data_IF_191764453797
#
_entry.id   IF_191764453797
#
_cell.length_a   1.000
_cell.length_b   1.000
_cell.length_c   1.000
_cell.angle_alpha   90.00
_cell.angle_beta   90.00
_cell.angle_gamma   90.00
#
_symmetry.space_group_name_H-M   'P 1'
#
loop_
_entity.id
_entity.type
_entity.pdbx_description
1 polymer ?
#
# COMPACT_ATOMS: atom_id res chain seq x y z
N UNK A 1 12.44 -14.91 -16.05
CA UNK A 1 12.24 -13.49 -15.66
C UNK A 1 13.18 -13.12 -14.88
N UNK A 2 13.76 -12.80 -14.25
CA UNK A 2 14.40 -12.03 -13.07
C UNK A 2 13.29 -11.88 -11.78
N UNK A 3 13.14 -12.91 -10.40
CA UNK A 3 12.13 -12.69 -9.07
C UNK A 3 11.74 -10.83 -8.98
N UNK A 4 10.73 -11.04 -8.89
CA UNK A 4 9.71 -9.52 -8.39
C UNK A 4 9.88 -9.60 -7.08
N UNK A 5 11.15 -9.63 -5.96
CA UNK A 5 10.90 -9.99 -4.54
C UNK A 5 12.09 -9.34 -4.16
N UNK A 6 12.28 -8.62 -3.03
CA UNK A 6 13.05 -8.12 -1.85
C UNK A 6 12.66 -8.02 -0.63
N UNK A 7 14.36 -7.66 0.29
CA UNK A 7 14.28 -7.76 1.72
C UNK A 7 14.88 -6.29 1.87
N UNK A 8 14.23 -5.88 2.46
CA UNK A 8 14.59 -4.26 3.10
C UNK A 8 14.87 -4.83 4.45
N UNK A 9 16.11 -4.10 5.52
CA UNK A 9 15.99 -4.04 6.86
C UNK A 9 16.51 -2.89 7.07
N UNK A 10 15.36 -1.92 8.20
CA UNK A 10 15.89 -1.06 8.46
C UNK A 10 15.96 -0.44 10.25
N UNK A 11 16.99 -0.54 10.66
CA UNK A 11 17.55 -0.90 12.37
C UNK A 11 17.87 0.54 12.73
N UNK A 12 16.98 1.32 13.87
CA UNK A 12 17.57 2.29 14.20
C UNK A 12 17.40 2.36 15.66
N UNK A 13 18.18 3.09 16.65
CA UNK A 13 17.83 3.15 18.02
C UNK A 13 17.00 2.57 18.65
N UNK A 14 15.44 3.17 17.94
CA UNK A 14 14.22 2.69 18.64
C UNK A 14 13.29 2.22 17.54
N UNK A 15 13.76 1.28 16.59
CA UNK A 15 12.49 0.61 15.81
C UNK A 15 13.84 -0.61 14.93
N UNK A 16 13.87 -1.97 15.13
CA UNK A 16 13.92 -2.98 14.21
C UNK A 16 13.14 -3.48 13.08
N UNK A 17 13.06 -3.00 11.75
CA UNK A 17 12.06 -3.30 10.83
C UNK A 17 12.67 -4.14 10.15
N UNK A 18 12.28 -5.20 9.74
CA UNK A 18 12.37 -6.04 8.73
C UNK A 18 11.33 -6.32 7.45
N UNK A 19 11.49 -6.44 6.38
CA UNK A 19 10.19 -6.80 5.24
C UNK A 19 11.29 -7.23 4.20
N UNK A 20 10.19 -8.60 3.69
CA UNK A 20 10.56 -9.13 2.43
C UNK A 20 8.96 -9.10 2.11
N UNK A 21 9.27 -8.69 0.55
CA UNK A 21 8.24 -8.90 -0.08
C UNK A 21 8.46 -9.75 -1.65
N UNK A 22 7.61 -10.83 -1.64
CA UNK A 22 7.53 -11.02 -3.41
C UNK A 22 6.09 -11.01 -4.00
N UNK A 23 6.16 -10.18 -5.33
CA UNK A 23 5.51 -10.22 -5.96
C UNK A 23 4.78 -10.98 -7.08
N UNK A 24 5.04 -12.05 -6.85
CA UNK A 24 4.80 -12.89 -7.51
C UNK A 24 4.23 -14.61 -6.62
N UNK A 25 4.63 -14.15 -5.28
CA UNK A 25 4.45 -15.35 -4.46
C UNK A 25 2.42 -15.63 -3.87
N UNK A 26 2.58 -16.79 -3.09
CA UNK A 26 1.64 -17.18 -3.05
C UNK A 26 0.01 -16.42 -2.37
N UNK A 27 0.85 -15.13 -1.52
CA UNK A 27 -0.16 -14.17 -0.47
C UNK A 27 -0.24 -14.48 0.83
N UNK A 28 0.86 -15.51 0.75
CA UNK A 28 0.94 -15.81 2.27
C UNK A 28 1.85 -14.81 2.99
N UNK A 29 1.29 -14.02 3.72
CA UNK A 29 1.51 -13.05 5.07
C UNK A 29 1.51 -13.16 6.39
N UNK A 30 3.27 -12.72 7.10
CA UNK A 30 3.97 -13.26 8.57
C UNK A 30 3.88 -11.71 8.75
N UNK A 31 3.06 -11.50 10.17
CA UNK A 31 3.23 -10.38 10.42
C UNK A 31 3.65 -10.30 12.01
N UNK A 32 4.20 -9.46 12.95
CA UNK A 32 4.67 -9.48 14.48
C UNK A 32 5.11 -7.54 14.30
N UNK A 33 4.01 -6.49 14.96
CA UNK A 33 4.43 -5.56 14.79
C UNK A 33 4.33 -5.13 16.41
N UNK A 34 3.78 -6.66 16.89
CA UNK A 34 3.68 -6.30 18.73
C UNK A 34 2.54 -4.92 18.69
N UNK A 35 1.59 -5.20 17.80
CA UNK A 35 0.55 -3.65 17.60
C UNK A 35 -0.90 -5.26 16.96
N UNK A 36 -1.48 -5.55 17.85
CA UNK A 36 -2.82 -6.78 17.03
C UNK A 36 -3.15 -6.30 16.37
N UNK A 37 -4.12 -4.71 16.54
CA UNK A 37 -4.81 -3.91 15.35
C UNK A 37 -4.02 -3.78 14.70
N UNK A 38 -2.52 -3.38 14.16
CA UNK A 38 -1.62 -2.86 13.26
C UNK A 38 -1.76 -4.32 12.74
N UNK A 39 -1.39 -5.71 13.31
CA UNK A 39 -1.35 -6.59 12.76
C UNK A 39 -2.45 -6.97 11.58
N UNK A 40 -3.59 -7.00 12.60
CA UNK A 40 -4.36 -7.17 11.54
C UNK A 40 -4.67 -6.64 10.34
N UNK A 41 -4.56 -5.03 10.52
CA UNK A 41 -4.49 -4.21 8.70
C UNK A 41 -3.57 -4.72 8.26
N UNK A 42 -2.24 -5.00 8.72
CA UNK A 42 -1.43 -4.95 8.02
C UNK A 42 -1.76 -6.87 7.16
N UNK A 43 -2.40 -7.45 8.02
CA UNK A 43 -2.74 -8.54 7.36
C UNK A 43 -3.39 -8.32 6.13
N UNK A 44 -4.22 -7.28 5.84
CA UNK A 44 -4.88 -6.54 4.38
C UNK A 44 -4.04 -5.90 3.39
N UNK A 45 -2.73 -5.73 4.24
CA UNK A 45 -1.84 -5.21 3.14
C UNK A 45 -0.12 -5.60 3.54
N UNK A 46 0.54 -6.00 3.58
CA UNK A 46 1.74 -6.02 3.81
C UNK A 46 2.95 -4.77 4.06
N UNK A 47 2.71 -4.68 5.75
CA UNK A 47 3.81 -3.90 6.56
C UNK A 47 3.76 -2.81 6.28
N UNK A 48 4.77 -1.77 7.18
CA UNK A 48 5.54 -0.15 7.44
C UNK A 48 5.36 0.55 6.15
N UNK A 49 5.18 1.46 5.81
CA UNK A 49 4.85 2.34 4.53
C UNK A 49 6.34 2.74 4.37
N UNK A 50 6.94 2.65 5.19
CA UNK A 50 8.51 3.52 4.80
C UNK A 50 9.31 1.78 4.13
N UNK A 51 9.15 0.91 5.08
CA UNK A 51 9.87 0.07 4.31
C UNK A 51 9.16 -0.93 3.62
N UNK A 52 7.98 -1.13 3.68
CA UNK A 52 7.04 -1.58 2.25
C UNK A 52 7.38 -0.65 1.16
N UNK A 53 7.60 0.63 1.18
CA UNK A 53 7.35 1.40 -0.28
C UNK A 53 9.00 0.91 -0.73
N UNK A 54 9.97 1.23 0.07
CA UNK A 54 11.54 0.23 -0.17
C UNK A 54 11.56 -1.12 -0.72
N UNK A 55 10.93 -1.96 -0.30
CA UNK A 55 10.88 -3.12 -0.58
C UNK A 55 9.79 -3.21 -1.92
N UNK A 56 8.84 -2.42 -2.34
CA UNK A 56 8.33 -2.78 -3.34
C UNK A 56 8.97 -1.78 -4.44
N UNK A 57 9.54 -0.64 -4.10
CA UNK A 57 10.55 0.48 -5.40
C UNK A 57 11.80 -0.76 -5.99
N UNK A 58 12.27 -1.37 -5.02
CA UNK A 58 13.13 -2.41 -5.04
C UNK A 58 12.83 -3.42 -5.60
N UNK A 59 12.08 -4.14 -5.50
CA UNK A 59 11.45 -5.18 -6.35
C UNK A 59 10.50 -4.87 -7.56
N UNK A 60 9.89 -4.09 -7.52
CA UNK A 60 9.60 -3.58 -8.95
C UNK A 60 10.03 -3.54 -10.34
N UNK A 61 10.23 -4.12 -11.30
CA UNK A 61 11.01 -3.44 -12.42
C UNK A 61 9.41 -3.00 -12.88
N UNK A 62 9.27 -1.69 -13.30
CA UNK A 62 7.77 -1.05 -14.09
C UNK A 62 7.95 -1.35 -15.64
N UNK A 63 8.55 -2.33 -15.98
CA UNK A 63 8.30 -3.00 -17.07
C UNK A 63 7.17 -3.87 -17.22
N UNK A 64 6.05 -3.09 -18.58
CA UNK A 64 4.94 -4.25 -18.43
C UNK A 64 4.44 -4.63 -17.44
N UNK A 65 4.46 -3.23 -16.38
CA UNK A 65 2.79 -3.32 -15.59
C UNK A 65 1.91 -2.71 -16.44
N UNK A 66 1.12 -2.68 -15.44
CA UNK A 66 -0.48 -2.25 -16.00
C UNK A 66 -0.31 -0.63 -15.44
N UNK A 67 0.44 -0.15 -14.17
CA UNK A 67 0.56 1.16 -13.69
C UNK A 67 -0.28 1.79 -13.13
N UNK A 68 -1.58 1.33 -13.57
CA UNK A 68 -2.53 1.99 -12.59
C UNK A 68 -3.23 1.12 -11.71
N UNK A 69 -3.67 1.59 -10.82
CA UNK A 69 -4.18 0.44 -9.81
C UNK A 69 -6.13 1.25 -8.79
N UNK A 70 -7.27 0.43 -8.64
CA UNK A 70 -8.24 1.10 -8.39
C UNK A 70 -9.02 0.05 -7.78
N UNK A 71 -9.72 0.47 -6.38
CA UNK A 71 -10.57 -0.42 -6.29
C UNK A 71 -11.51 0.37 -5.20
N UNK A 72 -12.90 -0.02 -5.07
CA UNK A 72 -13.64 0.42 -3.98
C UNK A 72 -14.07 -0.98 -3.37
N UNK A 73 -14.41 -0.92 -1.87
CA UNK A 73 -14.01 -1.83 -1.02
C UNK A 73 -15.15 -1.12 -0.10
N UNK A 74 -16.45 -1.93 0.40
CA UNK A 74 -17.37 -1.54 1.60
C UNK A 74 -17.22 -2.98 2.72
N UNK A 75 -17.39 -2.62 3.68
CA UNK A 75 -17.79 -3.11 4.61
C UNK A 75 -18.97 -2.32 5.83
N UNK A 76 -20.00 -3.50 5.68
CA UNK A 76 -21.28 -2.70 6.01
C UNK A 76 -21.62 -1.29 5.84
N UNK A 77 -21.33 -0.07 6.86
CA UNK A 77 -22.01 1.15 6.58
C UNK A 77 -20.55 1.90 5.69
N UNK A 78 -19.54 1.50 5.65
CA UNK A 78 -18.10 2.25 5.67
C UNK A 78 -17.97 1.67 3.64
N UNK A 79 -17.48 2.58 2.94
CA UNK A 79 -17.03 2.51 1.47
C UNK A 79 -15.53 3.26 1.14
N UNK A 80 -14.81 2.69 0.96
CA UNK A 80 -13.60 3.57 0.68
C UNK A 80 -13.06 3.34 -0.99
N UNK A 81 -12.98 4.16 -1.24
CA UNK A 81 -11.71 4.10 -2.81
C UNK A 81 -10.37 4.33 -2.34
N UNK A 82 -9.55 3.74 -3.23
CA UNK A 82 -7.76 3.94 -3.20
C UNK A 82 -7.93 3.68 -5.08
N UNK A 83 -6.76 4.30 -5.72
CA UNK A 83 -6.27 4.81 -6.77
C UNK A 83 -4.95 4.82 -6.85
N UNK A 84 -4.20 4.13 -7.13
CA UNK A 84 -2.45 4.16 -7.36
C UNK A 84 -2.09 4.35 -8.69
N UNK A 85 -0.99 5.19 -9.13
CA UNK A 85 -0.08 5.61 -10.49
C UNK A 85 1.27 5.08 -9.59
N UNK A 86 1.89 4.23 -10.17
CA UNK A 86 3.38 4.16 -10.27
C UNK A 86 4.19 4.84 -10.95
N UNK A 87 4.06 6.36 -10.55
CA UNK A 87 4.55 7.27 -11.79
C UNK A 87 5.76 7.11 -11.07
N UNK A 88 6.57 7.24 -10.44
CA UNK A 88 7.92 7.81 -10.00
C UNK A 88 8.07 8.96 -9.47
N UNK A 89 6.76 9.52 -9.01
CA UNK A 89 6.99 10.55 -8.18
C UNK A 89 5.88 10.54 -6.97
N UNK A 90 6.64 10.96 -5.79
CA UNK A 90 5.62 10.54 -4.44
C UNK A 90 4.53 11.24 -4.37
N UNK A 91 3.38 11.09 -4.06
CA UNK A 91 2.31 12.27 -4.02
C UNK A 91 1.08 11.43 -3.13
N UNK A 92 0.58 12.23 -2.01
CA UNK A 92 -0.66 11.62 -1.21
C UNK A 92 -1.35 12.30 -1.12
N UNK A 93 -2.62 12.22 -1.58
CA UNK A 93 -4.07 12.98 -1.75
C UNK A 93 -4.99 11.08 -0.47
N UNK A 94 -4.93 11.87 0.62
CA UNK A 94 -5.55 11.22 1.95
C UNK A 94 -7.01 12.01 2.41
N UNK A 95 -8.03 11.30 2.53
CA UNK A 95 -9.60 11.75 3.22
C UNK A 95 -10.21 10.75 3.71
N UNK A 96 -9.81 11.38 4.89
CA UNK A 96 -10.72 10.04 6.19
C UNK A 96 -11.33 10.83 6.90
N UNK A 97 -12.88 10.97 7.19
CA UNK A 97 -13.07 11.77 8.13
C UNK A 97 -13.27 11.21 8.91
N UNK A 98 -12.39 10.78 10.05
CA UNK A 98 -12.17 9.82 11.62
C UNK A 98 -12.92 10.85 12.45
N UNK A 99 -13.97 9.77 13.17
CA UNK A 99 -14.62 10.83 14.44
C UNK A 99 -14.54 10.50 15.73
N UNK A 100 -12.78 9.46 15.68
CA UNK A 100 -12.02 9.00 16.71
C UNK A 100 -10.89 8.82 16.56
N UNK A 101 -9.89 9.60 17.49
CA UNK A 101 -8.60 10.17 17.45
C UNK A 101 -7.64 8.31 17.81
N UNK A 102 -8.78 7.44 17.94
CA UNK A 102 -7.73 6.15 18.31
C UNK A 102 -8.67 4.95 17.59
N UNK A 103 -8.02 3.85 17.28
CA UNK A 103 -9.17 2.80 16.68
C UNK A 103 -8.49 1.32 16.84
N UNK A 104 -8.52 0.62 18.19
CA UNK A 104 -8.28 -0.91 18.69
C UNK A 104 -6.69 -0.36 19.54
N UNK A 105 -6.73 1.03 19.68
CA UNK A 105 -5.33 1.42 20.77
C UNK A 105 -4.53 1.94 20.34
N UNK A 106 -4.75 2.32 18.53
CA UNK A 106 -3.98 2.68 17.40
C UNK A 106 -4.07 4.16 16.87
N UNK A 107 -3.36 5.25 17.23
CA UNK A 107 -3.92 6.93 16.85
C UNK A 107 -3.81 6.63 15.34
N UNK A 108 -5.33 7.38 15.24
CA UNK A 108 -5.15 7.31 13.70
C UNK A 108 -4.65 7.87 12.65
N UNK A 109 -3.86 9.49 13.46
CA UNK A 109 -3.13 9.90 12.68
C UNK A 109 -1.49 9.29 11.78
N UNK A 110 -1.32 8.20 12.59
CA UNK A 110 -0.33 7.12 12.17
C UNK A 110 -1.11 5.89 11.06
N UNK A 111 -2.20 6.42 9.93
CA UNK A 111 -2.39 5.65 8.98
C UNK A 111 -1.88 6.62 8.03
N UNK A 112 -2.03 8.10 8.70
CA UNK A 112 -1.43 9.25 7.20
C UNK A 112 0.15 8.83 7.36
N UNK A 113 0.29 8.80 8.27
CA UNK A 113 2.11 8.49 8.49
C UNK A 113 2.53 7.17 7.47
N UNK A 114 2.05 6.19 8.19
CA UNK A 114 2.02 4.79 6.89
C UNK A 114 1.83 5.26 6.15
N UNK A 115 0.85 5.92 5.12
CA UNK A 115 0.78 6.15 3.45
C UNK A 115 1.42 6.75 3.14
N UNK A 116 2.07 7.99 3.99
CA UNK A 116 3.08 9.06 2.85
C UNK A 116 4.31 8.55 3.26
N UNK A 117 4.42 7.41 4.32
CA UNK A 117 6.26 6.50 4.03
C UNK A 117 6.26 5.75 2.99
N UNK A 118 4.81 5.25 3.17
CA UNK A 118 4.68 4.23 1.80
C UNK A 118 5.25 5.17 0.08
N UNK A 119 4.31 5.83 0.45
CA UNK A 119 4.44 7.08 -1.32
C UNK A 119 6.11 7.40 -1.60
N UNK A 120 6.16 8.02 -0.30
CA UNK A 120 7.68 8.52 -0.42
C UNK A 120 8.78 7.47 -0.74
N UNK A 121 8.24 6.57 -0.56
CA UNK A 121 9.85 5.15 -0.74
C UNK A 121 9.44 4.56 -2.23
N UNK A 122 8.33 4.49 -2.65
CA UNK A 122 7.68 3.60 -3.52
C UNK A 122 7.82 4.33 -4.86
N UNK A 123 7.66 5.49 -4.79
CA UNK A 123 7.52 7.00 -5.61
C UNK A 123 6.42 6.67 -6.55
N UNK A 124 5.26 6.55 -5.55
CA UNK A 124 4.10 6.23 -6.15
C UNK A 124 2.56 7.51 -5.67
N UNK A 125 2.15 8.01 -6.81
CA UNK A 125 1.09 8.84 -6.72
C UNK A 125 -0.55 7.96 -5.94
N UNK A 126 -0.65 8.42 -4.64
CA UNK A 126 -2.08 7.78 -4.12
C UNK A 126 -2.74 8.67 -3.52
N UNK A 127 -4.39 8.42 -3.86
CA UNK A 127 -5.16 8.90 -3.48
C UNK A 127 -6.48 7.91 -2.74
N UNK A 128 -6.55 8.11 -1.80
CA UNK A 128 -7.47 7.61 -0.87
C UNK A 128 -8.57 8.10 -0.03
N UNK A 129 -9.53 7.98 -0.44
CA UNK A 129 -10.81 8.43 -0.10
C UNK A 129 -11.40 7.18 0.70
N UNK A 130 -12.77 7.38 1.77
CA UNK A 130 -13.33 7.39 2.46
C UNK A 130 -14.91 7.87 2.12
N UNK A 131 -15.28 7.53 1.39
CA UNK A 131 -16.26 7.72 1.15
C UNK A 131 -17.90 8.01 1.50
N UNK A 132 -18.17 7.17 2.69
CA UNK A 132 -18.83 6.81 3.46
C UNK A 132 -18.54 5.86 4.54
N UNK A 133 -19.04 6.22 6.06
CA UNK A 133 -18.85 5.39 6.98
C UNK A 133 -18.86 6.18 8.45
N UNK A 134 -19.07 5.57 9.46
CA UNK A 134 -18.85 6.35 10.72
C UNK A 134 -18.47 5.71 12.06
N UNK A 135 -18.65 4.13 11.70
CA UNK A 135 -17.54 3.39 12.42
C UNK A 135 -15.61 3.71 12.39
N UNK A 136 -14.91 4.12 12.51
CA UNK A 136 -13.13 4.29 12.46
C UNK A 136 -12.61 2.91 11.86
N UNK A 137 -12.89 1.80 12.54
CA UNK A 137 -12.55 0.59 12.26
C UNK A 137 -13.02 0.03 11.10
N UNK A 138 -14.36 0.35 10.34
CA UNK A 138 -14.42 -0.20 9.11
C UNK A 138 -14.11 0.79 8.27
N UNK A 139 -14.05 2.29 8.39
CA UNK A 139 -13.22 2.91 7.25
C UNK A 139 -11.99 2.80 7.06
N UNK A 140 -11.05 2.41 8.50
CA UNK A 140 -9.52 2.31 7.99
C UNK A 140 -9.57 0.70 7.29
N UNK A 141 -10.12 -0.08 7.63
CA UNK A 141 -10.11 -1.27 7.10
C UNK A 141 -10.66 -1.70 5.41
N UNK A 142 -11.50 -0.60 5.09
CA UNK A 142 -11.56 -0.79 3.81
C UNK A 142 -10.99 0.22 2.86
N UNK A 143 -10.30 0.68 3.70
CA UNK A 143 -9.13 1.75 3.06
C UNK A 143 -7.74 0.43 2.76
N UNK A 144 -7.60 -0.37 3.90
CA UNK A 144 -6.56 -1.24 3.42
C UNK A 144 -6.60 -2.34 2.51
N UNK A 145 -8.00 -2.68 2.69
CA UNK A 145 -8.70 -3.46 1.55
C UNK A 145 -8.68 -2.94 0.26
N UNK A 146 -8.83 -2.00 0.34
CA UNK A 146 -8.80 -0.83 -1.45
C UNK A 146 -7.28 -1.02 -1.76
N UNK A 147 -6.80 -0.55 -0.80
CA UNK A 147 -5.23 -0.29 -0.69
C UNK A 147 -4.62 -1.67 -1.91
N UNK A 148 -4.90 -2.68 -0.69
CA UNK A 148 -4.22 -3.97 -1.11
C UNK A 148 -4.62 -4.48 -3.15
N UNK A 149 -5.85 -4.21 -2.97
CA UNK A 149 -6.46 -4.44 -4.13
C UNK A 149 -6.15 -4.02 -5.53
N UNK A 150 -5.97 -1.94 -5.55
CA UNK A 150 -5.49 -0.98 -6.11
C UNK A 150 -3.96 -1.55 -6.30
N UNK A 151 -3.08 -2.08 -5.21
CA UNK A 151 -2.11 -2.32 -5.63
C UNK A 151 -1.73 -3.67 -6.47
N UNK A 152 -2.63 -4.90 -6.06
CA UNK A 152 -1.83 -5.55 -6.98
C UNK A 152 -2.41 -5.41 -8.45
N UNK A 153 -4.03 -5.07 -8.58
CA UNK A 153 -4.14 -3.99 -10.22
C UNK A 153 -2.43 -3.76 -10.63
N UNK A 154 -2.57 -2.63 -9.79
CA UNK A 154 -1.19 -1.71 -10.70
C UNK A 154 -0.07 -2.68 -10.70
N UNK A 155 0.30 -3.32 -10.14
CA UNK A 155 1.70 -4.16 -10.39
C UNK A 155 1.51 -5.22 -11.41
N UNK A 156 0.31 -5.63 -11.48
CA UNK A 156 -0.14 -7.06 -12.38
C UNK A 156 0.71 -6.49 -13.85
N UNK A 157 1.43 -7.65 -14.60
CA UNK A 157 1.79 -7.61 -16.22
C UNK A 157 0.77 -7.86 -17.12
N UNK A 158 0.55 -6.35 -17.60
CA UNK A 158 -0.30 -6.29 -19.00
C UNK A 158 -0.08 -7.33 -20.33
N UNK A 159 0.17 -8.25 -20.34
CA UNK A 159 0.36 -9.28 -21.48
C UNK A 159 0.87 -8.61 -22.85
N UNK A 160 -0.66 -7.66 -23.26
CA UNK A 160 -0.35 -6.37 -24.60
C UNK A 160 0.60 -5.60 -24.18
N UNK A 161 1.39 -5.49 -23.70
CA UNK A 161 2.44 -4.62 -23.17
C UNK A 161 3.91 -4.66 -22.39
N UNK A 162 4.06 -6.22 -22.01
CA UNK A 162 4.96 -6.94 -21.45
C UNK A 162 6.52 -6.25 -21.63
N UNK A 163 6.78 -5.55 -22.11
CA UNK A 163 8.70 -5.20 -22.70
C UNK A 163 8.34 -3.67 -22.55
N UNK A 164 7.00 -2.99 -22.46
CA UNK A 164 7.45 -1.89 -22.43
C UNK A 164 6.96 -1.20 -21.30
N UNK A 165 7.70 -0.11 -21.08
CA UNK A 165 7.24 1.05 -19.98
C UNK A 165 6.22 1.99 -20.47
N UNK A 166 5.17 1.83 -19.64
CA UNK A 166 3.72 1.92 -19.73
C UNK A 166 3.81 3.90 -18.88
N UNK A 167 4.74 4.46 -19.71
CA UNK A 167 4.84 5.88 -20.45
C UNK A 167 5.32 6.45 -21.16
N UNK A 168 4.47 7.68 -21.63
CA UNK A 168 4.53 8.39 -22.91
C UNK A 168 6.63 8.83 -23.16
N UNK A 169 7.34 8.73 -21.52
CA UNK A 169 8.17 10.27 -21.76
C UNK A 169 9.46 8.39 -21.52
N UNK A 170 8.80 7.70 -21.59
CA UNK A 170 9.96 6.29 -21.49
C UNK A 170 10.73 6.06 -20.34
N UNK A 171 10.18 6.38 -19.35
CA UNK A 171 11.10 6.58 -17.91
C UNK A 171 9.37 7.05 -16.93
N UNK A 172 9.90 6.28 -16.46
CA UNK A 172 8.63 6.24 -14.60
C UNK A 172 9.55 6.10 -13.70
#
# INVERSE_FOLDING_TARGET
MSSRAATVERNTKETQIKVSVNLDGSGELHTDTGLPFLDHMLDQVARHGITLGMAFNKALDRTGIRRYGHAYVPLDEALSRVVIDFSGRPGLEYHIPFTRGAVGGFDVDLFHEFFQGFVNHALVTLHIDNLRGINSHHQIETVFKAFGRALRMAIEIDPRASNVIPSTKGAL
#
